data_IF_760017176143
#
_entry.id   IF_760017176143
#
_cell.length_a   1.000
_cell.length_b   1.000
_cell.length_c   1.000
_cell.angle_alpha   90.00
_cell.angle_beta   90.00
_cell.angle_gamma   90.00
#
_symmetry.space_group_name_H-M   'P 1'
#
loop_
_entity.id
_entity.type
_entity.pdbx_description
1 polymer ?
#
# COMPACT_ATOMS: atom_id res chain seq x y z
N UNK A 1 -18.31 -14.95 9.63
CA UNK A 1 -18.31 -13.65 9.33
C UNK A 1 -16.62 -13.53 10.02
N UNK A 2 -15.58 -13.27 9.10
CA UNK A 2 -14.66 -12.94 9.58
C UNK A 2 -14.44 -11.71 10.05
N UNK A 3 -13.96 -11.68 11.23
CA UNK A 3 -13.40 -10.19 12.09
C UNK A 3 -12.23 -9.71 11.48
N UNK A 4 -12.25 -8.62 11.08
CA UNK A 4 -10.79 -7.58 10.50
C UNK A 4 -10.36 -7.53 11.44
N UNK A 5 -8.90 -7.34 11.77
CA UNK A 5 -8.49 -6.79 12.90
C UNK A 5 -8.40 -5.45 12.86
N UNK A 6 -8.42 -4.91 13.97
CA UNK A 6 -8.59 -3.69 14.23
C UNK A 6 -7.41 -3.09 14.67
N UNK A 7 -6.79 -2.20 13.70
CA UNK A 7 -5.37 -1.49 14.04
C UNK A 7 -5.45 -0.46 14.34
N UNK A 8 -5.36 0.11 15.69
CA UNK A 8 -5.68 1.24 16.59
C UNK A 8 -4.23 1.77 16.38
N UNK A 9 -4.09 2.82 15.24
CA UNK A 9 -2.74 4.20 15.39
C UNK A 9 -2.79 5.04 16.35
N UNK A 10 -1.61 5.76 17.23
CA UNK A 10 -1.60 6.76 18.39
C UNK A 10 -1.15 7.66 16.89
N UNK A 11 -2.21 7.99 16.55
CA UNK A 11 -2.64 9.11 15.57
C UNK A 11 -4.12 9.75 15.35
N UNK A 12 -4.38 10.76 15.44
CA UNK A 12 -5.39 11.92 15.25
C UNK A 12 -6.12 11.41 14.05
N UNK A 13 -7.25 10.74 13.43
CA UNK A 13 -8.21 10.44 12.44
C UNK A 13 -8.48 11.13 11.53
N UNK A 14 -8.24 11.92 10.64
CA UNK A 14 -8.30 13.24 10.02
C UNK A 14 -7.30 13.01 8.77
N UNK A 15 -8.09 13.83 7.94
CA UNK A 15 -7.92 13.81 6.37
C UNK A 15 -5.99 14.49 6.21
N UNK A 16 -5.90 15.43 6.82
CA UNK A 16 -4.63 15.79 6.68
C UNK A 16 -3.38 15.19 6.99
N UNK A 17 -3.86 14.00 8.00
CA UNK A 17 -3.23 12.39 8.39
C UNK A 17 -2.87 11.55 7.66
N UNK A 18 -3.68 11.48 6.63
CA UNK A 18 -4.02 9.77 5.77
C UNK A 18 -2.06 9.96 5.47
N UNK A 19 -1.23 10.48 5.35
CA UNK A 19 -0.17 9.66 4.41
C UNK A 19 0.90 9.31 5.91
N UNK A 20 0.15 9.73 6.92
CA UNK A 20 0.96 8.39 8.14
C UNK A 20 -0.06 7.86 8.26
N UNK A 21 -1.28 7.93 8.01
CA UNK A 21 -1.99 6.99 8.67
C UNK A 21 -1.47 5.32 8.09
N UNK A 22 -1.29 5.58 6.54
CA UNK A 22 -0.93 4.45 5.59
C UNK A 22 0.47 4.48 5.17
N UNK A 23 1.34 4.99 5.92
CA UNK A 23 2.87 4.61 6.41
C UNK A 23 2.80 4.08 7.37
N UNK A 24 2.28 4.06 8.81
CA UNK A 24 2.20 3.60 9.96
C UNK A 24 1.69 2.45 9.54
N UNK A 25 0.63 2.48 8.63
CA UNK A 25 -0.25 0.82 8.13
C UNK A 25 0.89 0.04 7.82
N UNK A 26 1.57 0.25 6.68
CA UNK A 26 2.81 -0.58 6.02
C UNK A 26 3.74 -0.87 7.21
N UNK A 27 4.27 0.18 7.74
CA UNK A 27 5.53 -0.10 8.88
C UNK A 27 4.72 -0.87 10.37
N UNK A 28 3.54 -1.13 10.54
CA UNK A 28 2.78 -2.09 11.68
C UNK A 28 3.00 -3.24 10.55
N UNK A 29 2.49 -3.67 9.56
CA UNK A 29 2.80 -4.93 8.80
C UNK A 29 3.59 -5.53 8.33
N UNK A 30 4.75 -4.82 8.80
CA UNK A 30 6.03 -5.35 8.18
C UNK A 30 6.43 -5.58 9.54
N UNK A 31 6.59 -5.14 10.77
CA UNK A 31 6.54 -5.90 12.30
C UNK A 31 5.85 -6.99 12.68
N UNK A 32 4.55 -6.84 12.50
CA UNK A 32 3.30 -8.55 12.75
C UNK A 32 2.77 -9.16 11.93
N UNK A 33 3.03 -8.97 10.80
CA UNK A 33 2.22 -9.77 10.19
C UNK A 33 3.46 -11.09 9.26
N UNK A 34 4.25 -10.99 9.54
CA UNK A 34 5.41 -11.90 8.90
C UNK A 34 5.71 -11.53 7.16
N UNK A 35 6.21 -10.00 6.48
CA UNK A 35 5.74 -9.53 5.27
C UNK A 35 6.23 -10.72 4.41
N UNK A 36 7.11 -11.80 4.83
CA UNK A 36 7.54 -12.99 3.57
C UNK A 36 7.00 -13.97 3.79
N UNK A 37 5.48 -13.91 4.33
CA UNK A 37 4.32 -14.88 4.02
C UNK A 37 3.49 -14.35 3.03
N UNK A 38 3.92 -12.90 2.30
CA UNK A 38 2.92 -11.85 1.39
C UNK A 38 3.51 -11.57 0.10
N UNK A 39 3.52 -11.93 -0.92
CA UNK A 39 3.81 -11.73 -2.61
C UNK A 39 3.84 -10.34 -2.60
N UNK A 40 2.09 -9.78 -2.29
CA UNK A 40 2.21 -8.45 -2.37
C UNK A 40 0.88 -7.97 -1.45
N UNK A 41 0.86 -6.63 -1.58
CA UNK A 41 -0.06 -6.04 -0.63
C UNK A 41 -0.40 -4.56 -1.20
N UNK A 42 -1.92 -4.70 -0.66
CA UNK A 42 -2.78 -4.04 -1.22
C UNK A 42 -3.62 -3.38 -0.28
N UNK A 43 -2.81 -2.15 -0.17
CA UNK A 43 -4.01 -0.86 0.09
C UNK A 43 -5.25 -0.40 -0.51
N UNK A 44 -6.57 -0.62 0.13
CA UNK A 44 -7.74 0.11 -0.73
C UNK A 44 -8.52 1.03 0.49
N UNK A 45 -9.40 1.62 0.03
CA UNK A 45 -9.71 2.10 1.01
C UNK A 45 -11.54 1.33 1.52
N UNK A 46 -12.42 1.87 2.46
CA UNK A 46 -13.07 0.81 3.21
C UNK A 46 -14.76 0.81 2.54
N UNK A 47 -14.47 1.62 1.13
CA UNK A 47 -15.91 1.92 0.02
C UNK A 47 -15.02 1.43 -0.94
N UNK A 48 -13.61 0.54 -0.90
CA UNK A 48 -13.57 0.07 -2.17
C UNK A 48 -13.71 -1.41 -2.36
N UNK A 49 -14.33 -1.77 -3.99
CA UNK A 49 -14.73 -3.52 -4.21
C UNK A 49 -13.51 -3.98 -5.27
N UNK A 50 -12.63 -5.01 -4.94
CA UNK A 50 -12.19 -6.00 -5.48
C UNK A 50 -12.16 -7.01 -5.84
N UNK A 51 -12.01 -6.87 -7.17
CA UNK A 51 -12.51 -8.86 -7.95
C UNK A 51 -11.11 -9.17 -7.97
N UNK A 52 -10.85 -10.19 -6.92
CA UNK A 52 -9.73 -10.75 -6.19
C UNK A 52 -9.38 -11.74 -7.31
N UNK A 53 -10.00 -12.25 -7.79
CA UNK A 53 -9.63 -13.35 -9.38
C UNK A 53 -8.93 -12.60 -10.26
N UNK A 54 -9.71 -11.25 -10.54
CA UNK A 54 -9.01 -10.23 -11.55
C UNK A 54 -7.32 -9.91 -11.41
N UNK A 55 -7.78 -9.33 -10.22
CA UNK A 55 -5.80 -8.85 -9.24
C UNK A 55 -4.92 -10.03 -9.21
N UNK A 56 -5.47 -11.46 -8.74
CA UNK A 56 -4.52 -12.45 -9.11
C UNK A 56 -3.90 -12.81 -10.19
N UNK A 57 -4.53 -12.52 -11.37
CA UNK A 57 -4.73 -12.95 -12.62
C UNK A 57 -3.03 -12.00 -13.29
N UNK A 58 -3.52 -10.64 -12.77
CA UNK A 58 -3.14 -9.18 -12.83
C UNK A 58 -1.54 -9.58 -12.73
N UNK A 59 -1.34 -10.03 -11.10
CA UNK A 59 -0.36 -10.06 -10.56
C UNK A 59 0.25 -11.06 -10.84
N UNK A 60 0.23 -12.61 -11.02
CA UNK A 60 0.49 -14.03 -11.21
C UNK A 60 1.71 -13.90 -12.20
N UNK A 61 2.15 -13.01 -13.09
CA UNK A 61 3.21 -13.11 -13.75
C UNK A 61 4.52 -12.26 -13.12
N UNK A 62 4.38 -11.31 -12.22
CA UNK A 62 5.51 -10.24 -11.73
C UNK A 62 5.85 -10.86 -10.58
N UNK A 63 7.43 -10.63 -10.70
CA UNK A 63 7.94 -11.06 -9.28
C UNK A 63 8.02 -10.09 -8.46
N UNK A 64 7.68 -10.88 -7.37
CA UNK A 64 7.11 -9.94 -6.01
C UNK A 64 8.45 -9.76 -5.03
N UNK A 65 9.63 -10.78 -5.51
CA UNK A 65 11.14 -10.20 -5.49
C UNK A 65 12.11 -8.92 -5.64
N UNK A 66 11.06 -8.15 -6.91
CA UNK A 66 11.35 -7.05 -7.41
C UNK A 66 10.48 -6.12 -7.25
N UNK A 67 10.99 -4.45 -6.78
CA UNK A 67 9.89 -3.31 -6.57
C UNK A 67 9.24 -3.23 -7.70
N UNK A 68 7.63 -3.94 -7.24
CA UNK A 68 6.49 -3.70 -8.26
C UNK A 68 5.34 -2.58 -7.26
N UNK A 69 4.80 -1.51 -8.29
CA UNK A 69 4.38 -0.78 -8.13
C UNK A 69 3.33 -0.64 -8.99
N UNK A 70 2.08 -0.69 -8.65
CA UNK A 70 0.66 -1.23 -9.64
C UNK A 70 -0.57 -0.16 -8.81
N UNK A 71 -1.34 0.47 -10.30
CA UNK A 71 -2.50 1.29 -9.71
C UNK A 71 -3.03 2.39 -10.43
N UNK A 72 -3.50 3.30 -9.85
CA UNK A 72 -3.94 4.55 -10.45
C UNK A 72 -2.89 5.45 -10.21
N UNK A 73 -2.49 6.05 -11.64
CA UNK A 73 -1.49 6.87 -11.51
C UNK A 73 -2.45 8.06 -11.99
N UNK A 74 -1.81 9.30 -11.25
CA UNK A 74 -2.05 10.52 -10.99
C UNK A 74 -0.55 11.30 -11.29
N UNK A 75 -0.72 12.15 -11.91
CA UNK A 75 0.45 13.45 -12.14
C UNK A 75 -0.31 14.65 -11.50
N UNK A 76 0.96 15.31 -10.73
CA UNK A 76 0.75 16.44 -9.79
C UNK A 76 0.57 17.37 -10.85
N UNK A 77 -0.57 18.25 -10.84
CA UNK A 77 -0.79 19.34 -11.46
C UNK A 77 0.49 20.81 -11.78
N UNK A 78 0.89 20.67 -10.99
CA UNK A 78 2.06 22.01 -10.84
C UNK A 78 3.43 21.24 -11.32
N UNK A 79 3.95 19.96 -11.48
CA UNK A 79 4.58 19.02 -11.53
C UNK A 79 4.29 17.89 -12.63
N UNK A 80 4.25 17.78 -13.73
CA UNK A 80 3.85 16.12 -14.36
C UNK A 80 4.79 15.54 -14.45
N UNK A 81 6.23 15.90 -13.98
CA UNK A 81 7.08 14.56 -13.78
C UNK A 81 7.29 14.42 -12.10
N UNK A 82 6.21 14.60 -11.26
CA UNK A 82 5.63 14.35 -10.32
C UNK A 82 4.07 13.58 -10.24
N UNK A 83 3.81 11.88 -9.87
CA UNK A 83 3.22 11.53 -9.80
C UNK A 83 2.67 10.35 -8.60
N UNK A 84 1.96 9.93 -8.52
CA UNK A 84 1.73 9.22 -7.35
C UNK A 84 0.02 8.50 -7.17
N UNK A 85 -0.41 7.35 -6.93
CA UNK A 85 -1.33 6.46 -6.72
C UNK A 85 -2.15 6.78 -5.97
N UNK A 86 -3.35 7.01 -6.95
CA UNK A 86 -4.83 7.40 -6.68
C UNK A 86 -5.37 6.71 -5.22
N UNK A 87 -5.60 6.96 -4.00
CA UNK A 87 -5.74 6.31 -2.40
C UNK A 87 -7.07 5.61 -2.97
N UNK A 88 -8.37 5.97 -3.31
CA UNK A 88 -9.41 5.67 -3.58
C UNK A 88 -9.54 4.37 -4.65
N UNK A 89 -8.89 4.37 -6.04
CA UNK A 89 -8.86 3.16 -6.60
C UNK A 89 -7.80 1.68 -5.65
N UNK A 90 -7.57 1.99 -4.85
CA UNK A 90 -6.28 1.16 -4.02
C UNK A 90 -5.12 1.18 -5.19
N UNK A 91 -3.82 0.65 -4.25
CA UNK A 91 -2.60 0.30 -4.98
C UNK A 91 -2.03 -0.55 -4.69
N UNK A 92 -1.13 -1.81 -5.30
CA UNK A 92 -0.67 -2.72 -5.16
C UNK A 92 1.19 -2.39 -4.66
N UNK A 93 1.43 -3.20 -3.78
CA UNK A 93 2.97 -2.95 -3.59
C UNK A 93 3.41 -4.73 -3.54
N UNK A 94 4.72 -4.81 -4.19
CA UNK A 94 5.52 -6.26 -4.15
C UNK A 94 6.00 -6.30 -2.62
N UNK A 95 6.40 -7.39 -2.31
CA UNK A 95 6.97 -7.31 -0.73
C UNK A 95 8.35 -6.70 -0.65
N UNK A 96 9.57 -6.91 -2.02
CA UNK A 96 10.47 -5.71 -2.50
C UNK A 96 10.07 -4.26 -2.35
N UNK A 97 9.02 -3.69 -2.76
CA UNK A 97 8.70 -2.16 -2.62
C UNK A 97 8.27 -2.00 -1.72
N UNK A 98 7.33 -2.68 -0.42
CA UNK A 98 6.67 -2.64 0.70
C UNK A 98 8.07 -2.06 1.15
N UNK A 99 9.33 -2.80 1.71
CA UNK A 99 10.66 -3.14 2.07
C UNK A 99 11.12 -1.98 1.33
N UNK A 100 11.60 -1.36 0.16
CA UNK A 100 12.01 -0.15 0.03
C UNK A 100 11.30 0.65 -0.11
N UNK A 101 10.26 1.12 0.46
CA UNK A 101 9.32 1.90 0.99
C UNK A 101 9.60 2.38 2.51
N UNK A 102 9.87 1.34 3.28
CA UNK A 102 9.56 2.01 4.41
C UNK A 102 11.18 2.36 4.79
N UNK A 103 12.25 1.36 3.92
CA UNK A 103 13.37 1.80 4.51
C UNK A 103 13.96 3.34 3.95
N UNK A 104 13.56 3.86 2.63
CA UNK A 104 13.83 5.00 2.01
C UNK A 104 12.83 6.26 2.17
N UNK A 105 11.66 6.10 2.53
CA UNK A 105 10.58 7.04 2.92
C UNK A 105 10.17 6.96 4.41
N UNK A 106 9.99 6.26 4.86
CA UNK A 106 9.11 6.10 6.24
C UNK A 106 10.53 6.06 7.38
N UNK A 107 11.18 5.01 7.24
CA UNK A 107 12.56 4.80 8.40
C UNK A 107 13.64 5.50 8.42
N UNK A 108 13.56 6.55 7.00
CA UNK A 108 15.26 7.28 6.92
C UNK A 108 14.42 8.71 7.04
N UNK A 109 13.67 9.02 7.44
CA UNK A 109 13.04 10.63 7.36
C UNK A 109 13.34 11.15 8.93
#
# INVERSE_FOLDING_TARGET
MAIMPLMHLNLTDVYNNLWQKASMSFDWAERWLNLDQFDFVLKADDDTFVVVENLRLLLAPLDHGQPVHLGRWFFYDRDPKQSYMSGGSGYVLSRAAVRLFLTRAVRSA
#
